data_IF_264623369490
#
_entry.id   IF_264623369490
#
_cell.length_a   1.000
_cell.length_b   1.000
_cell.length_c   1.000
_cell.angle_alpha   90.00
_cell.angle_beta   90.00
_cell.angle_gamma   90.00
#
_symmetry.space_group_name_H-M   'P 1'
#
loop_
_entity.id
_entity.type
_entity.pdbx_description
1 polymer ?
#
# COMPACT_ATOMS: atom_id res chain seq x y z
N UNK A 1 -39.54 91.23 -1.57
CA UNK A 1 -39.68 89.16 -1.07
C UNK A 1 -38.44 89.16 -2.54
N UNK A 2 -37.33 88.74 -2.29
CA UNK A 2 -36.17 88.16 -2.79
C UNK A 2 -35.57 86.78 -2.53
N UNK A 3 -35.94 85.87 -2.90
CA UNK A 3 -35.11 84.52 -2.14
C UNK A 3 -33.85 84.36 -3.15
N UNK A 4 -32.75 84.47 -2.50
CA UNK A 4 -31.47 84.10 -2.85
C UNK A 4 -31.20 82.91 -2.71
N UNK A 5 -31.29 82.06 -4.05
CA UNK A 5 -30.50 80.62 -3.89
C UNK A 5 -29.50 80.51 -4.11
N UNK A 6 -28.65 80.15 -3.43
CA UNK A 6 -26.99 79.35 -2.89
C UNK A 6 -26.46 78.28 -3.58
N UNK A 7 -26.19 78.54 -4.45
CA UNK A 7 -25.18 77.58 -5.75
C UNK A 7 -24.23 76.78 -4.61
N UNK A 8 -23.86 75.98 -4.33
CA UNK A 8 -22.83 74.99 -4.12
C UNK A 8 -22.64 73.98 -5.03
N UNK A 9 -21.62 74.31 -5.16
CA UNK A 9 -20.40 73.89 -6.62
C UNK A 9 -19.60 72.56 -5.94
N UNK A 10 -20.03 71.05 -5.75
CA UNK A 10 -19.46 70.04 -5.37
C UNK A 10 -18.26 69.70 -6.99
N UNK A 11 -16.86 70.05 -6.12
CA UNK A 11 -16.19 69.59 -7.44
C UNK A 11 -15.72 67.99 -6.70
N UNK A 12 -16.00 67.28 -7.54
CA UNK A 12 -15.46 65.74 -7.24
C UNK A 12 -14.14 65.63 -8.24
N UNK A 13 -13.32 65.32 -7.00
CA UNK A 13 -11.59 64.88 -7.02
C UNK A 13 -12.13 63.36 -7.44
N UNK A 14 -11.56 63.37 -8.36
CA UNK A 14 -11.89 61.53 -8.83
C UNK A 14 -10.59 60.96 -8.81
N UNK A 15 -9.93 60.47 -7.70
CA UNK A 15 -8.71 59.67 -7.74
C UNK A 15 -8.53 58.41 -8.06
N UNK A 16 -7.66 58.29 -9.34
CA UNK A 16 -7.78 57.21 -9.91
C UNK A 16 -6.64 56.14 -9.13
N UNK A 17 -7.03 55.28 -8.43
CA UNK A 17 -5.67 54.23 -8.18
C UNK A 17 -5.67 52.93 -8.70
N UNK A 18 -4.38 53.50 -9.48
CA UNK A 18 -4.06 52.03 -10.30
C UNK A 18 -3.83 50.95 -9.16
N UNK A 19 -4.67 50.02 -9.31
CA UNK A 19 -3.90 48.93 -9.11
C UNK A 19 -3.22 48.08 -9.46
N UNK A 20 -1.81 48.50 -9.01
CA UNK A 20 -0.76 47.58 -9.87
C UNK A 20 -0.67 46.28 -9.62
N UNK A 21 -1.46 44.88 -10.28
CA UNK A 21 -1.84 43.96 -9.92
C UNK A 21 -0.04 43.18 -9.64
N UNK A 22 0.24 42.58 -8.38
CA UNK A 22 1.79 41.82 -8.29
C UNK A 22 1.00 40.68 -8.19
N UNK A 23 1.20 39.97 -9.65
CA UNK A 23 0.96 38.43 -9.83
C UNK A 23 1.36 37.90 -9.31
N UNK A 24 1.47 37.41 -7.98
CA UNK A 24 2.53 36.35 -7.23
C UNK A 24 2.58 34.95 -8.26
N UNK A 25 3.05 34.46 -8.74
CA UNK A 25 3.51 33.52 -9.25
C UNK A 25 4.01 32.34 -7.59
N UNK A 26 2.59 31.36 -7.69
CA UNK A 26 2.95 30.50 -6.58
C UNK A 26 4.21 29.66 -7.04
N UNK A 27 4.66 29.41 -6.05
CA UNK A 27 6.16 28.70 -6.50
C UNK A 27 5.82 27.55 -5.49
N UNK A 28 5.24 26.96 -5.99
CA UNK A 28 4.77 25.55 -5.61
C UNK A 28 6.22 24.61 -5.01
N UNK A 29 6.15 25.33 -4.18
CA UNK A 29 7.33 24.90 -3.29
C UNK A 29 6.91 24.02 -2.03
N UNK A 30 6.62 22.57 -2.96
CA UNK A 30 6.50 21.01 -2.28
C UNK A 30 7.43 20.83 -0.83
N UNK A 31 7.08 21.83 0.17
CA UNK A 31 7.70 21.54 1.59
C UNK A 31 7.54 20.39 2.09
N UNK A 32 8.74 19.26 1.89
CA UNK A 32 8.41 18.20 2.34
C UNK A 32 7.92 18.34 3.86
N UNK A 33 6.82 18.52 4.41
CA UNK A 33 6.76 18.05 5.86
C UNK A 33 7.05 16.75 6.65
N UNK A 34 8.31 17.26 7.31
CA UNK A 34 8.80 16.31 7.92
C UNK A 34 7.77 15.49 9.03
N UNK A 35 6.49 15.35 8.97
CA UNK A 35 5.70 14.30 9.91
C UNK A 35 5.23 13.36 9.47
N UNK A 36 5.09 12.43 10.30
CA UNK A 36 4.26 11.28 9.82
C UNK A 36 3.51 11.16 8.29
N UNK A 37 3.35 10.48 7.99
CA UNK A 37 2.43 9.90 6.41
C UNK A 37 1.29 9.71 6.83
N UNK A 38 -0.07 10.32 6.78
CA UNK A 38 -1.35 10.18 7.41
C UNK A 38 -2.03 8.99 6.66
N UNK A 39 -2.80 8.50 7.27
CA UNK A 39 -3.38 7.08 6.70
C UNK A 39 -4.16 6.98 5.17
N UNK A 40 -4.68 8.38 5.00
CA UNK A 40 -5.05 8.93 3.61
C UNK A 40 -3.98 9.01 2.93
N UNK A 41 -2.62 9.27 3.04
CA UNK A 41 -1.23 9.57 1.94
C UNK A 41 -1.38 8.02 2.11
N UNK A 42 -1.00 7.45 2.67
CA UNK A 42 -0.31 5.81 2.57
C UNK A 42 -1.69 5.31 1.63
N UNK A 43 -2.91 5.34 1.99
CA UNK A 43 -3.92 4.94 0.92
C UNK A 43 -3.55 5.54 -0.62
N UNK A 44 -3.56 6.57 -0.47
CA UNK A 44 -3.50 7.44 -1.80
C UNK A 44 -2.48 7.18 -2.67
N UNK A 45 -1.17 6.88 -2.09
CA UNK A 45 0.01 6.34 -2.57
C UNK A 45 0.40 4.76 -2.62
N UNK A 46 -0.01 4.31 -1.74
CA UNK A 46 0.22 2.50 -2.53
C UNK A 46 -0.29 2.15 -3.67
N UNK A 47 0.96 1.55 -4.46
CA UNK A 47 0.54 0.88 -5.33
C UNK A 47 1.09 -0.18 -5.56
N UNK A 48 0.77 -1.32 -6.70
CA UNK A 48 1.54 -2.59 -6.89
C UNK A 48 3.03 -2.33 -7.71
N UNK A 49 3.64 -2.07 -6.97
CA UNK A 49 4.89 -1.62 -7.81
C UNK A 49 5.87 -2.50 -8.67
N UNK A 50 6.02 -2.32 -9.72
CA UNK A 50 6.58 -3.02 -10.78
C UNK A 50 7.99 -2.50 -11.12
N UNK A 51 9.37 -1.98 -10.59
CA UNK A 51 10.47 -1.51 -10.97
C UNK A 51 10.96 -0.96 -9.40
N UNK A 52 12.15 -1.92 -9.15
CA UNK A 52 13.09 -1.73 -7.85
C UNK A 52 14.28 -0.93 -8.09
N UNK A 53 14.41 -0.31 -7.34
CA UNK A 53 15.94 0.68 -7.09
C UNK A 53 17.01 -0.09 -6.56
N UNK A 54 17.35 -1.17 -7.03
CA UNK A 54 18.63 -2.08 -6.66
C UNK A 54 20.00 -1.57 -6.32
N UNK A 55 19.89 -0.15 -5.89
CA UNK A 55 20.85 0.65 -5.29
C UNK A 55 20.43 0.28 -3.54
N UNK A 56 19.26 -0.12 -3.30
CA UNK A 56 18.83 0.70 -1.95
C UNK A 56 18.71 -0.85 -1.06
N UNK A 57 18.91 -0.99 0.17
CA UNK A 57 19.07 -2.06 1.03
C UNK A 57 17.65 -2.05 1.73
N UNK A 58 17.52 -3.22 2.65
CA UNK A 58 16.56 -3.22 3.47
C UNK A 58 17.17 -3.97 4.45
N UNK A 59 16.72 -3.58 5.83
CA UNK A 59 17.32 -4.64 7.16
C UNK A 59 16.60 -5.28 7.19
N UNK A 60 16.92 -6.65 8.44
CA UNK A 60 16.10 -7.41 8.79
C UNK A 60 15.47 -6.91 10.18
N UNK A 61 15.56 -5.82 10.43
CA UNK A 61 15.15 -5.14 11.36
C UNK A 61 13.96 -4.25 10.87
N UNK A 62 13.93 -3.76 9.96
CA UNK A 62 12.93 -3.25 8.71
C UNK A 62 11.87 -3.75 8.58
N UNK A 63 12.65 -5.14 8.23
CA UNK A 63 11.21 -6.69 7.65
C UNK A 63 10.16 -6.43 8.76
N UNK A 64 11.31 -7.35 9.94
CA UNK A 64 10.56 -7.15 11.13
C UNK A 64 9.82 -5.93 12.09
N UNK A 65 9.94 -4.80 11.59
CA UNK A 65 8.73 -3.65 12.08
C UNK A 65 7.66 -4.05 10.93
N UNK A 66 8.08 -4.23 9.73
CA UNK A 66 6.72 -4.41 9.03
C UNK A 66 5.55 -5.92 9.32
N UNK A 67 6.21 -6.55 9.61
CA UNK A 67 5.96 -8.14 10.28
C UNK A 67 5.48 -7.65 11.18
N UNK A 68 5.56 -7.07 12.31
CA UNK A 68 4.90 -6.93 13.52
C UNK A 68 3.21 -6.25 13.21
N UNK A 69 3.31 -5.45 12.44
CA UNK A 69 2.24 -4.72 12.02
C UNK A 69 1.03 -5.52 11.57
N UNK A 70 1.42 -6.66 11.07
CA UNK A 70 0.69 -7.82 10.92
C UNK A 70 -0.34 -8.53 11.81
N UNK A 71 0.78 -8.71 12.98
CA UNK A 71 -0.25 -9.08 14.60
C UNK A 71 -1.59 -8.34 14.59
N UNK A 72 -1.71 -6.74 14.32
CA UNK A 72 -2.87 -6.46 14.29
C UNK A 72 -3.45 -6.67 13.50
N UNK A 73 -3.79 -7.22 12.44
CA UNK A 73 -4.58 -7.43 11.50
C UNK A 73 -5.92 -8.79 12.25
N UNK A 74 -6.61 -8.49 12.26
CA UNK A 74 -8.10 -9.33 12.79
C UNK A 74 -7.77 -10.35 11.82
N UNK A 75 -8.33 -11.32 12.68
CA UNK A 75 -8.59 -12.87 12.01
C UNK A 75 -9.88 -13.78 12.92
N UNK A 76 -10.44 -14.40 11.94
CA UNK A 76 -11.68 -15.91 12.23
C UNK A 76 -11.01 -16.00 14.09
N UNK A 77 -12.18 -15.75 14.84
CA UNK A 77 -11.93 -16.33 16.24
C UNK A 77 -10.58 -15.71 16.85
N UNK A 78 -9.66 -15.31 16.58
CA UNK A 78 -8.46 -14.23 16.88
C UNK A 78 -7.69 -15.60 16.57
N UNK A 79 -7.90 -16.50 15.28
CA UNK A 79 -7.15 -17.95 14.78
C UNK A 79 -5.50 -17.35 14.58
N UNK A 80 -5.49 -16.21 14.20
CA UNK A 80 -4.06 -15.80 13.59
C UNK A 80 -3.32 -16.78 12.79
N UNK A 81 -3.71 -17.25 11.54
CA UNK A 81 -3.22 -18.47 10.12
C UNK A 81 -2.16 -18.23 9.95
N UNK A 82 -1.87 -16.54 9.49
CA UNK A 82 -1.07 -16.60 8.32
C UNK A 82 0.39 -16.32 9.15
N UNK A 83 1.32 -17.09 8.08
CA UNK A 83 2.64 -17.28 8.39
C UNK A 83 3.39 -16.26 7.35
N UNK A 84 4.77 -15.98 7.62
CA UNK A 84 5.92 -15.60 6.87
C UNK A 84 6.78 -16.19 6.59
N UNK A 85 7.63 -16.23 5.42
CA UNK A 85 8.86 -16.75 4.96
C UNK A 85 9.61 -15.77 4.24
N UNK A 86 10.62 -15.26 4.90
CA UNK A 86 11.56 -14.14 4.32
C UNK A 86 12.86 -14.32 3.57
N UNK A 87 13.04 -14.22 2.65
CA UNK A 87 13.96 -14.06 1.71
C UNK A 87 14.70 -12.36 1.63
N UNK A 88 16.04 -12.78 2.08
CA UNK A 88 16.80 -11.50 2.02
C UNK A 88 18.07 -11.77 2.18
N UNK A 89 18.65 -12.85 2.28
CA UNK A 89 20.11 -12.79 1.72
C UNK A 89 19.90 -12.92 0.08
N UNK A 90 20.88 -12.13 -0.47
CA UNK A 90 21.10 -12.33 -1.81
C UNK A 90 21.18 -13.46 -3.19
N UNK A 91 21.41 -15.31 -2.28
CA UNK A 91 20.85 -16.23 -2.57
C UNK A 91 19.66 -16.88 -2.63
N UNK A 92 19.05 -16.19 -1.30
CA UNK A 92 17.54 -16.59 -1.28
C UNK A 92 16.79 -15.64 -2.27
N UNK A 93 16.87 -14.74 -2.32
CA UNK A 93 15.85 -14.31 -2.70
C UNK A 93 16.46 -14.40 -4.47
N UNK A 94 17.31 -14.53 -5.27
CA UNK A 94 17.41 -14.80 -6.18
C UNK A 94 16.80 -16.44 -6.57
N UNK A 95 16.46 -17.28 -5.54
CA UNK A 95 15.82 -18.46 -5.74
C UNK A 95 14.74 -18.40 -5.79
N UNK A 96 14.18 -17.55 -5.10
CA UNK A 96 12.56 -16.69 -4.93
C UNK A 96 12.27 -16.29 -6.80
N UNK A 97 13.30 -15.56 -6.95
CA UNK A 97 13.11 -14.38 -8.15
C UNK A 97 12.96 -16.34 -9.04
N UNK A 98 13.26 -16.70 -9.15
CA UNK A 98 13.44 -18.19 -10.06
C UNK A 98 11.83 -19.09 -10.12
N UNK A 99 10.91 -18.99 -9.07
CA UNK A 99 9.81 -19.43 -8.38
C UNK A 99 8.63 -18.70 -8.74
N UNK A 100 8.79 -17.43 -9.54
CA UNK A 100 7.54 -16.52 -9.38
C UNK A 100 7.20 -16.78 -11.46
N UNK A 101 6.00 -16.66 -11.93
CA UNK A 101 6.01 -16.33 -13.35
C UNK A 101 7.14 -15.72 -14.22
N UNK A 102 7.55 -15.59 -15.54
CA UNK A 102 8.64 -15.19 -15.85
C UNK A 102 8.18 -13.44 -15.55
N UNK A 103 7.17 -13.48 -16.13
CA UNK A 103 6.27 -11.65 -16.06
C UNK A 103 7.00 -11.17 -14.42
N UNK A 104 6.22 -11.84 -13.88
CA UNK A 104 6.73 -10.93 -12.22
C UNK A 104 7.68 -11.27 -12.15
N UNK A 105 8.92 -12.31 -12.39
CA UNK A 105 10.50 -12.08 -12.20
C UNK A 105 10.89 -11.00 -12.80
N UNK A 106 10.97 -10.54 -14.34
CA UNK A 106 11.00 -8.53 -14.48
C UNK A 106 10.44 -7.87 -13.57
N UNK A 107 9.04 -7.87 -12.97
CA UNK A 107 8.79 -6.97 -12.56
C UNK A 107 9.52 -6.59 -10.83
N UNK A 108 10.24 -8.09 -10.49
CA UNK A 108 10.25 -7.80 -9.29
C UNK A 108 12.23 -7.74 -9.42
N UNK A 109 12.79 -7.51 -10.09
CA UNK A 109 14.20 -7.48 -10.99
C UNK A 109 14.82 -6.05 -9.96
N UNK A 110 15.92 -6.26 -8.90
CA UNK A 110 15.97 -4.78 -7.81
C UNK A 110 15.34 -5.00 -6.65
N UNK A 111 14.59 -6.39 -6.22
CA UNK A 111 13.60 -5.89 -5.26
C UNK A 111 14.61 -6.51 -4.03
N UNK A 112 15.24 -6.08 -2.80
CA UNK A 112 16.13 -6.56 -2.23
C UNK A 112 15.57 -7.96 -1.09
N UNK A 113 14.29 -7.78 -0.78
CA UNK A 113 13.53 -8.94 -0.17
C UNK A 113 12.11 -9.37 -0.82
N UNK A 114 12.06 -10.37 -0.88
CA UNK A 114 11.06 -11.35 -1.51
C UNK A 114 10.34 -12.15 -0.03
N UNK A 115 9.08 -12.37 0.20
CA UNK A 115 8.31 -12.73 1.66
C UNK A 115 7.46 -13.96 0.62
N UNK A 116 7.11 -14.97 1.32
CA UNK A 116 6.26 -16.14 1.16
C UNK A 116 5.29 -16.29 1.89
N UNK A 117 4.26 -15.57 1.75
CA UNK A 117 2.83 -15.50 2.76
C UNK A 117 1.78 -16.47 2.91
N UNK A 118 1.80 -17.47 3.71
CA UNK A 118 1.00 -19.04 3.55
C UNK A 118 -0.02 -18.02 4.87
N UNK A 119 -0.97 -18.96 5.31
CA UNK A 119 -1.72 -19.64 6.12
C UNK A 119 -1.68 -21.25 6.90
N UNK A 120 -2.04 -21.52 7.77
CA UNK A 120 -2.37 -22.98 8.09
C UNK A 120 -3.91 -23.67 8.20
N UNK A 121 -4.27 -24.39 7.53
CA UNK A 121 -5.63 -24.83 7.19
C UNK A 121 -6.01 -25.49 8.21
N UNK A 122 -7.22 -25.79 8.52
CA UNK A 122 -8.09 -25.52 9.51
C UNK A 122 -7.87 -24.97 10.73
N UNK A 123 -7.20 -23.51 10.64
CA UNK A 123 -7.82 -22.90 11.89
C UNK A 123 -9.06 -21.80 11.37
N UNK A 124 -8.57 -21.06 10.06
CA UNK A 124 -10.08 -19.62 10.47
C UNK A 124 -10.95 -20.86 9.63
N UNK A 125 -12.16 -20.43 10.37
CA UNK A 125 -13.81 -20.89 9.87
C UNK A 125 -13.80 -22.54 10.35
N UNK A 126 -13.30 -23.15 11.29
CA UNK A 126 -13.14 -24.26 11.63
C UNK A 126 -13.09 -23.84 13.82
N UNK A 127 -14.44 -24.82 14.24
CA UNK A 127 -14.17 -24.76 15.57
C UNK A 127 -14.28 -26.59 15.63
N UNK A 128 -13.77 -26.36 17.47
CA UNK A 128 -13.50 -27.83 17.73
C UNK A 128 -12.86 -29.00 16.20
N UNK A 129 -12.49 -28.49 15.72
CA UNK A 129 -11.93 -29.14 14.36
C UNK A 129 -12.90 -29.49 13.29
N UNK A 130 -14.54 -28.78 13.26
CA UNK A 130 -15.52 -29.15 12.39
C UNK A 130 -15.59 -27.64 11.91
N UNK A 131 -15.68 -27.92 10.54
CA UNK A 131 -15.78 -26.78 9.55
C UNK A 131 -17.28 -25.93 10.01
N UNK A 132 -17.57 -24.47 10.32
CA UNK A 132 -18.33 -23.90 11.01
C UNK A 132 -19.59 -23.30 9.35
N UNK A 133 -19.10 -23.32 8.45
CA UNK A 133 -19.94 -22.96 7.41
C UNK A 133 -19.37 -23.23 6.03
N UNK A 134 -19.56 -23.32 4.84
CA UNK A 134 -19.29 -23.52 3.64
C UNK A 134 -18.12 -23.05 2.99
N UNK A 135 -17.66 -21.92 3.54
CA UNK A 135 -15.86 -21.05 3.23
C UNK A 135 -15.24 -22.05 3.23
N UNK A 136 -15.05 -23.15 4.84
CA UNK A 136 -14.09 -23.42 5.39
C UNK A 136 -12.25 -22.75 5.27
N UNK A 137 -11.56 -23.41 4.80
CA UNK A 137 -10.21 -22.51 4.54
C UNK A 137 -10.43 -21.15 4.24
N UNK A 138 -11.35 -21.22 3.32
CA UNK A 138 -11.54 -19.54 2.90
C UNK A 138 -11.44 -18.31 3.95
N UNK A 139 -11.75 -18.73 5.06
CA UNK A 139 -11.52 -18.25 5.82
C UNK A 139 -10.22 -17.85 5.84
N UNK A 140 -9.15 -18.92 6.03
CA UNK A 140 -7.77 -18.90 6.16
C UNK A 140 -6.90 -17.62 5.36
N UNK A 141 -7.19 -17.98 3.91
CA UNK A 141 -7.19 -17.30 2.73
C UNK A 141 -7.56 -15.40 3.02
N UNK A 142 -8.74 -15.76 3.58
CA UNK A 142 -9.50 -13.84 3.88
C UNK A 142 -8.59 -13.20 5.18
N UNK A 143 -8.44 -13.88 5.86
CA UNK A 143 -7.29 -13.87 7.35
C UNK A 143 -5.83 -13.46 6.58
N UNK A 144 -5.46 -14.25 5.70
CA UNK A 144 -4.22 -14.11 5.53
C UNK A 144 -4.34 -12.59 4.42
N UNK A 145 -5.26 -12.43 3.86
CA UNK A 145 -5.04 -11.33 2.89
C UNK A 145 -4.91 -10.00 3.77
N UNK A 146 -6.36 -10.10 4.79
CA UNK A 146 -6.33 -9.09 5.91
C UNK A 146 -4.63 -8.60 6.75
N UNK A 147 -4.08 -9.48 7.14
CA UNK A 147 -3.08 -9.41 7.56
C UNK A 147 -1.75 -8.72 6.74
N UNK A 148 -1.87 -9.60 5.17
CA UNK A 148 -0.83 -8.55 4.01
C UNK A 148 -1.77 -7.39 3.47
N UNK A 149 -2.50 -7.22 3.77
CA UNK A 149 -2.61 -5.57 3.91
C UNK A 149 -2.61 -4.83 4.68
N UNK A 150 -2.04 -4.87 6.19
CA UNK A 150 -1.54 -4.19 7.08
C UNK A 150 0.23 -4.23 6.79
N UNK A 151 0.66 -5.26 6.38
CA UNK A 151 1.67 -5.73 5.87
C UNK A 151 2.28 -4.39 5.02
N UNK A 152 1.14 -4.37 3.86
CA UNK A 152 1.68 -3.44 2.60
C UNK A 152 1.57 -2.27 2.91
N UNK A 153 0.02 -1.87 3.56
CA UNK A 153 0.46 -0.42 3.90
C UNK A 153 0.80 -0.06 5.10
N UNK A 154 1.72 -0.43 6.45
CA UNK A 154 2.80 -0.42 6.84
C UNK A 154 4.22 -0.18 6.12
N UNK A 155 4.29 -1.08 4.95
CA UNK A 155 5.24 -0.98 3.93
C UNK A 155 5.64 0.37 3.29
N UNK A 156 4.16 0.93 2.98
CA UNK A 156 4.11 2.62 2.18
C UNK A 156 4.02 3.52 3.42
N UNK A 157 3.34 3.29 4.36
CA UNK A 157 3.83 4.29 5.62
C UNK A 157 5.48 4.72 5.54
N UNK A 158 6.32 3.86 5.93
CA UNK A 158 7.29 3.74 6.13
C UNK A 158 8.38 4.08 4.62
N UNK A 159 7.63 4.34 3.20
CA UNK A 159 8.28 4.91 2.14
C UNK A 159 8.87 3.59 1.54
N UNK A 160 8.22 2.39 1.86
CA UNK A 160 8.63 1.04 0.96
C UNK A 160 7.49 1.03 -0.16
N UNK A 161 8.07 0.24 -0.73
CA UNK A 161 6.98 -0.84 -1.97
C UNK A 161 6.49 -2.22 -2.03
N UNK A 162 5.40 -2.62 -2.62
CA UNK A 162 5.70 -3.89 -2.84
C UNK A 162 4.26 -4.27 -4.13
N UNK A 163 5.27 -5.37 -4.30
CA UNK A 163 3.89 -5.96 -5.24
C UNK A 163 3.46 -7.55 -4.77
N UNK A 164 2.31 -7.77 -4.73
CA UNK A 164 1.44 -9.58 -4.52
C UNK A 164 1.44 -10.20 -5.66
N UNK A 165 2.56 -11.01 -5.55
CA UNK A 165 2.16 -12.27 -6.81
C UNK A 165 1.59 -13.65 -6.75
N UNK A 166 0.58 -13.58 -7.18
CA UNK A 166 0.09 -15.16 -7.14
C UNK A 166 0.72 -16.40 -8.27
N UNK A 167 1.06 -16.21 -9.04
CA UNK A 167 2.39 -16.97 -10.11
C UNK A 167 3.12 -17.41 -9.53
N UNK A 168 2.96 -18.21 -9.01
CA UNK A 168 4.39 -18.84 -8.12
C UNK A 168 4.33 -20.67 -8.37
N UNK A 169 5.95 -21.13 -8.10
CA UNK A 169 5.84 -22.95 -7.91
C UNK A 169 5.67 -23.18 -6.69
N UNK A 170 4.46 -23.77 -6.00
CA UNK A 170 4.02 -23.76 -4.60
C UNK A 170 5.17 -24.90 -4.17
N UNK A 171 5.41 -25.72 -4.84
CA UNK A 171 6.15 -26.86 -4.65
C UNK A 171 7.80 -26.63 -4.29
N UNK A 172 8.02 -25.96 -5.15
CA UNK A 172 9.85 -25.62 -4.97
C UNK A 172 9.96 -24.40 -3.73
N UNK A 173 8.88 -23.71 -3.62
CA UNK A 173 8.70 -22.75 -2.28
C UNK A 173 8.92 -23.37 -1.28
N UNK A 174 8.01 -24.82 -1.00
CA UNK A 174 7.71 -25.11 0.01
C UNK A 174 9.08 -26.18 0.66
N UNK A 175 9.94 -26.88 -0.24
CA UNK A 175 11.11 -27.60 -0.31
C UNK A 175 12.23 -26.33 -0.24
N UNK A 176 12.12 -24.81 -0.58
CA UNK A 176 13.10 -23.90 -0.50
C UNK A 176 13.38 -23.69 1.26
N UNK A 177 12.06 -23.30 1.65
CA UNK A 177 11.89 -22.61 2.98
C UNK A 177 11.03 -23.99 4.42
N UNK A 178 11.05 -25.22 3.59
CA UNK A 178 10.82 -25.97 4.40
C UNK A 178 9.45 -26.29 5.13
N UNK A 179 8.33 -25.44 4.33
CA UNK A 179 7.23 -25.03 4.49
C UNK A 179 6.16 -26.35 4.78
N UNK A 180 5.47 -26.46 6.18
CA UNK A 180 4.48 -27.05 6.31
C UNK A 180 3.76 -28.13 5.48
N UNK A 181 3.53 -29.23 5.41
CA UNK A 181 1.90 -29.52 4.34
C UNK A 181 0.66 -28.75 4.74
N UNK A 182 0.17 -28.43 5.95
CA UNK A 182 -0.66 -27.77 6.31
C UNK A 182 -0.83 -26.44 6.00
N UNK A 183 0.29 -25.89 5.80
CA UNK A 183 0.26 -24.64 5.14
C UNK A 183 0.02 -24.41 3.76
N UNK A 184 -1.17 -23.28 3.48
CA UNK A 184 -0.98 -23.05 2.29
C UNK A 184 -0.54 -21.68 1.49
N UNK A 185 0.05 -21.96 0.88
CA UNK A 185 1.51 -20.84 0.36
C UNK A 185 0.35 -19.43 -0.84
N UNK A 186 0.07 -18.79 -0.27
CA UNK A 186 -0.68 -17.73 -0.94
C UNK A 186 -0.48 -16.65 -2.01
N UNK A 187 0.76 -15.90 -1.42
CA UNK A 187 1.62 -15.16 -2.84
C UNK A 187 2.84 -15.22 -1.95
N UNK A 188 3.88 -14.52 -3.23
CA UNK A 188 4.99 -14.15 -2.81
C UNK A 188 4.91 -12.37 -3.08
N UNK A 189 5.31 -11.82 -2.13
CA UNK A 189 4.95 -10.26 -1.76
C UNK A 189 6.52 -9.64 -2.09
N UNK A 190 6.93 -8.91 -2.86
CA UNK A 190 7.83 -8.70 -2.94
C UNK A 190 8.01 -7.09 -2.47
N UNK A 191 9.31 -6.59 -1.20
CA UNK A 191 9.52 -5.56 -0.93
C UNK A 191 10.83 -4.88 -1.32
N UNK A 192 10.31 -3.71 -1.93
CA UNK A 192 11.75 -2.72 -2.18
C UNK A 192 11.38 -0.98 -1.88
N UNK A 193 12.09 -0.78 -2.53
CA UNK A 193 11.74 1.04 -3.01
C UNK A 193 11.64 1.04 -4.61
N UNK A 194 10.73 2.01 -5.25
CA UNK A 194 10.03 1.96 -5.91
C UNK A 194 11.47 2.81 -6.69
N UNK A 195 11.45 2.37 -8.25
CA UNK A 195 12.63 2.88 -9.10
C UNK A 195 11.95 4.14 -10.13
N UNK A 196 10.44 4.15 -10.29
CA UNK A 196 9.55 4.97 -11.15
C UNK A 196 7.78 5.06 -10.22
N UNK A 197 7.86 6.15 -10.69
CA UNK A 197 6.67 6.24 -10.49
C UNK A 197 5.28 5.49 -10.88
N UNK A 198 4.78 4.27 -10.60
CA UNK A 198 3.66 3.08 -11.08
C UNK A 198 2.43 4.24 -11.06
N UNK A 199 1.92 3.77 -12.77
CA UNK A 199 0.76 4.39 -12.81
C UNK A 199 -0.68 4.00 -11.83
N UNK A 200 -0.77 4.55 -11.55
CA UNK A 200 -2.83 4.61 -10.89
C UNK A 200 -3.78 3.46 -11.73
N UNK A 201 -4.21 2.62 -11.55
CA UNK A 201 -5.25 2.48 -12.15
C UNK A 201 -6.72 3.04 -11.82
N UNK A 202 -7.58 2.87 -12.65
CA UNK A 202 -8.45 3.31 -12.70
C UNK A 202 -9.91 2.28 -11.89
N UNK A 203 -10.41 3.11 -10.55
CA UNK A 203 -11.39 2.04 -10.39
C UNK A 203 -12.81 1.68 -10.38
N UNK A 204 -13.34 0.79 -10.25
CA UNK A 204 -14.86 0.75 -10.55
C UNK A 204 -15.44 1.90 -10.15
N UNK A 205 -16.75 2.38 -10.51
CA UNK A 205 -17.85 3.37 -9.66
C UNK A 205 -18.20 2.69 -8.56
N UNK A 206 -18.44 3.16 -7.76
CA UNK A 206 -19.04 3.04 -6.82
C UNK A 206 -20.42 2.30 -6.42
N UNK A 207 -21.26 3.11 -7.24
CA UNK A 207 -22.18 2.40 -7.78
C UNK A 207 -22.26 0.88 -7.87
N UNK A 208 -21.42 0.18 -8.74
CA UNK A 208 -21.45 -0.73 -9.64
C UNK A 208 -20.67 -2.19 -7.98
N UNK A 209 -19.99 -1.73 -7.24
CA UNK A 209 -19.81 -2.27 -6.15
C UNK A 209 -20.48 -2.00 -4.57
N UNK A 210 -21.57 -1.15 -4.55
CA UNK A 210 -22.36 -1.06 -3.48
C UNK A 210 -23.46 -0.77 -3.83
N UNK A 211 -24.31 -1.66 -2.97
CA UNK A 211 -25.81 -1.49 -2.68
C UNK A 211 -26.24 -0.98 -1.56
N UNK A 212 -26.91 0.26 -1.61
CA UNK A 212 -28.20 0.45 0.35
C UNK A 212 -29.49 0.02 -0.30
N UNK A 213 -29.44 -0.03 0.89
CA UNK A 213 -31.37 -0.72 1.26
C UNK A 213 -31.83 -0.17 2.24
#
# INVERSE_FOLDING_TARGET
MKNKKLNVLFTAVLAFLMFAGCSSKENDNKTTTSGPVSFDEVLASRRSVRSYDASKTITKEEVQELLIATQEAPSWANQQPSKYYVAISPEKVAAVQELVGERNKQNIAGAPVLIVSTFEKGKSGFFHGEQTNEIGDGWGAYDNGLSNAYFILKARAKGFDTLIMGMRDSDSLRTLFNIPENEVIMAVISLGYRANEPRQPEHRPLDEVVQFF
#
